data_IF_846883211518
#
_entry.id   IF_846883211518
#
_cell.length_a   1.000
_cell.length_b   1.000
_cell.length_c   1.000
_cell.angle_alpha   90.00
_cell.angle_beta   90.00
_cell.angle_gamma   90.00
#
_symmetry.space_group_name_H-M   'P 1'
#
loop_
_entity.id
_entity.type
_entity.pdbx_description
1 polymer ?
#
# COMPACT_ATOMS: atom_id res chain seq x y z
N UNK A 1 -11.88 -16.46 -11.34
CA UNK A 1 -10.63 -17.36 -10.85
C UNK A 1 -9.42 -17.11 -11.65
N UNK A 2 -8.27 -17.11 -11.29
CA UNK A 2 -7.23 -16.69 -12.25
C UNK A 2 -6.57 -17.76 -12.97
N UNK A 3 -6.35 -17.70 -14.35
CA UNK A 3 -6.32 -18.96 -15.04
C UNK A 3 -4.87 -19.48 -14.60
N UNK A 4 -5.54 -20.75 -14.45
CA UNK A 4 -4.01 -21.75 -14.34
C UNK A 4 -2.75 -22.19 -15.20
N UNK A 5 -2.59 -21.68 -16.29
CA UNK A 5 -1.73 -21.37 -17.24
C UNK A 5 -1.27 -19.82 -16.61
N UNK A 6 -1.92 -19.08 -16.90
CA UNK A 6 -0.97 -17.76 -15.63
C UNK A 6 -0.62 -18.04 -15.08
N UNK A 7 -0.79 -18.86 -13.91
CA UNK A 7 -0.24 -19.08 -12.65
C UNK A 7 1.03 -19.97 -13.13
N UNK A 8 1.12 -20.52 -13.83
CA UNK A 8 2.33 -21.53 -14.07
C UNK A 8 3.47 -20.70 -15.01
N UNK A 9 2.83 -19.68 -15.79
CA UNK A 9 4.03 -18.96 -16.30
C UNK A 9 4.64 -17.74 -15.55
N UNK A 10 3.76 -17.54 -14.69
CA UNK A 10 4.14 -16.49 -13.19
C UNK A 10 4.84 -17.35 -12.41
N UNK A 11 4.70 -18.33 -11.93
CA UNK A 11 5.94 -19.25 -11.23
C UNK A 11 7.29 -19.33 -12.35
N UNK A 12 7.65 -19.56 -13.41
CA UNK A 12 8.15 -19.73 -13.98
C UNK A 12 9.11 -18.44 -14.24
N UNK A 13 9.08 -17.26 -14.10
CA UNK A 13 9.87 -15.92 -13.78
C UNK A 13 11.01 -16.60 -12.67
N UNK A 14 12.07 -15.52 -13.06
CA UNK A 14 13.11 -15.32 -11.97
C UNK A 14 12.44 -14.19 -10.98
N UNK A 15 13.34 -14.15 -9.54
CA UNK A 15 12.50 -13.08 -8.39
C UNK A 15 12.54 -12.02 -8.86
N UNK A 16 13.16 -11.39 -9.64
CA UNK A 16 13.23 -9.92 -9.92
C UNK A 16 11.89 -9.56 -11.06
N UNK A 17 11.69 -10.21 -11.58
CA UNK A 17 10.71 -10.52 -12.83
C UNK A 17 9.05 -10.26 -12.03
N UNK A 18 9.22 -11.29 -10.61
CA UNK A 18 8.09 -11.95 -10.19
C UNK A 18 7.65 -10.44 -9.57
N UNK A 19 8.87 -9.91 -8.52
CA UNK A 19 8.88 -8.43 -8.05
C UNK A 19 8.37 -7.49 -8.66
N UNK A 20 8.89 -7.55 -10.54
CA UNK A 20 8.35 -6.09 -11.67
C UNK A 20 6.51 -6.56 -11.55
N UNK A 21 6.32 -7.65 -11.96
CA UNK A 21 4.88 -8.16 -11.93
C UNK A 21 4.13 -7.34 -10.81
N UNK A 22 4.45 -8.08 -10.18
CA UNK A 22 3.66 -7.17 -8.54
C UNK A 22 3.74 -5.55 -8.63
N UNK A 23 4.78 -5.35 -8.67
CA UNK A 23 4.49 -3.55 -8.98
C UNK A 23 3.88 -3.10 -10.08
N UNK A 24 4.00 -3.47 -10.84
CA UNK A 24 2.93 -3.46 -11.71
C UNK A 24 1.31 -3.26 -11.67
N UNK A 25 0.97 -4.50 -11.06
CA UNK A 25 -0.62 -4.97 -10.39
C UNK A 25 -0.91 -4.24 -9.73
N UNK A 26 -0.03 -3.14 -8.83
CA UNK A 26 0.03 -2.65 -7.33
C UNK A 26 -0.54 -1.21 -7.90
N UNK A 27 0.78 -1.04 -8.79
CA UNK A 27 0.56 0.52 -9.41
C UNK A 27 -0.96 0.78 -10.25
N UNK A 28 -1.41 -0.18 -11.17
CA UNK A 28 -2.93 -0.86 -11.96
C UNK A 28 -4.08 -0.36 -10.99
N UNK A 29 -3.77 -1.21 -10.08
CA UNK A 29 -4.84 -1.36 -8.93
C UNK A 29 -5.04 -0.07 -8.06
N UNK A 30 -3.61 0.77 -7.80
CA UNK A 30 -3.91 1.88 -7.07
C UNK A 30 -4.45 2.86 -7.98
N UNK A 31 -4.40 3.09 -9.32
CA UNK A 31 -4.63 4.08 -10.29
C UNK A 31 -6.19 4.12 -10.76
N UNK A 32 -6.82 2.47 -10.65
CA UNK A 32 -8.35 2.39 -10.64
C UNK A 32 -8.93 2.98 -9.61
N UNK A 33 -8.25 2.72 -8.32
CA UNK A 33 -8.59 3.24 -7.06
C UNK A 33 -8.51 4.15 -6.24
N UNK A 34 -9.23 5.31 -7.51
CA UNK A 34 -9.09 6.62 -7.10
C UNK A 34 -9.98 7.20 -6.56
N UNK A 35 -11.03 6.44 -5.49
CA UNK A 35 -11.73 7.15 -4.82
C UNK A 35 -11.99 5.83 -3.20
N UNK A 36 -10.59 5.40 -3.17
CA UNK A 36 -10.50 4.35 -1.97
C UNK A 36 -11.51 4.86 -0.57
N UNK A 37 -11.39 6.19 -0.18
CA UNK A 37 -11.67 6.64 0.80
C UNK A 37 -12.53 7.51 0.55
N UNK A 38 -13.89 7.80 1.16
CA UNK A 38 -15.00 8.53 0.42
C UNK A 38 -15.14 9.01 1.88
N UNK A 39 -15.23 10.56 2.08
CA UNK A 39 -15.60 11.73 2.71
C UNK A 39 -16.92 11.15 3.49
N UNK A 40 -16.94 11.07 4.84
CA UNK A 40 -17.55 10.72 6.04
C UNK A 40 -17.47 9.08 5.92
N UNK A 41 -17.03 8.45 5.48
CA UNK A 41 -16.89 6.50 5.78
C UNK A 41 -15.89 6.59 6.78
N UNK A 42 -16.37 5.81 8.00
CA UNK A 42 -15.60 5.27 9.10
C UNK A 42 -14.76 3.84 8.52
N UNK A 43 -13.59 4.07 8.46
CA UNK A 43 -12.58 2.33 8.03
C UNK A 43 -12.20 2.57 9.33
N UNK A 44 -12.49 0.81 9.26
CA UNK A 44 -11.59 -0.16 10.45
C UNK A 44 -9.99 0.37 10.73
N UNK A 45 -9.81 0.65 11.97
CA UNK A 45 -8.16 0.90 12.12
C UNK A 45 -7.50 -0.09 11.96
N UNK A 46 -6.93 -0.31 10.26
CA UNK A 46 -5.84 -1.52 10.71
C UNK A 46 -4.60 -0.80 11.36
N UNK A 47 -4.02 -1.24 12.18
CA UNK A 47 -2.90 -1.37 12.81
C UNK A 47 -2.32 -2.25 12.11
N UNK A 48 -1.34 -1.98 11.08
CA UNK A 48 -0.57 -2.58 10.19
C UNK A 48 0.43 -3.52 11.40
N UNK A 49 0.04 -4.75 10.90
CA UNK A 49 0.29 -5.93 11.75
C UNK A 49 1.95 -6.07 11.79
N UNK A 50 2.58 -5.83 12.89
CA UNK A 50 3.86 -5.65 13.24
C UNK A 50 4.73 -4.33 12.30
N UNK A 51 3.75 -3.63 11.74
CA UNK A 51 4.59 -2.18 11.24
C UNK A 51 4.40 -1.20 12.74
N UNK A 52 5.25 -1.18 13.65
CA UNK A 52 5.22 -0.14 14.75
C UNK A 52 6.45 0.62 14.04
N UNK A 53 7.26 0.62 13.32
CA UNK A 53 7.93 1.58 12.24
C UNK A 53 7.11 2.67 11.96
N UNK A 54 5.72 1.81 10.97
CA UNK A 54 5.25 3.21 10.44
C UNK A 54 4.31 4.21 11.35
N UNK A 55 3.84 3.38 12.41
CA UNK A 55 2.97 4.26 13.02
C UNK A 55 3.97 5.34 14.29
N UNK A 56 5.49 5.48 14.23
CA UNK A 56 6.16 5.96 14.46
C UNK A 56 6.65 7.14 13.71
N UNK A 57 6.39 6.53 12.09
CA UNK A 57 6.87 7.87 11.29
C UNK A 57 5.74 8.83 11.19
N UNK A 58 4.82 8.50 11.11
CA UNK A 58 3.42 9.06 11.07
C UNK A 58 3.55 10.16 12.65
N UNK A 59 3.80 9.54 13.56
CA UNK A 59 3.71 10.28 14.81
C UNK A 59 4.83 11.46 14.84
N UNK A 60 5.98 11.14 13.77
CA UNK A 60 6.83 11.87 13.70
C UNK A 60 6.53 13.66 13.20
N UNK A 61 5.81 12.72 11.64
CA UNK A 61 5.63 13.87 10.92
C UNK A 61 4.62 14.88 11.36
N UNK A 62 3.43 14.19 12.02
CA UNK A 62 2.43 14.60 13.34
C UNK A 62 2.81 16.09 13.76
N UNK A 63 4.22 15.24 14.44
CA UNK A 63 4.64 16.33 15.65
C UNK A 63 5.42 17.78 15.15
N UNK A 64 6.28 17.19 13.56
CA UNK A 64 6.74 18.52 13.27
C UNK A 64 5.54 19.34 12.70
N UNK A 65 4.62 18.82 11.73
CA UNK A 65 3.67 19.82 11.46
C UNK A 65 2.81 20.33 12.75
N UNK A 66 2.65 20.32 13.64
CA UNK A 66 2.08 20.96 14.82
C UNK A 66 3.46 21.98 15.54
N UNK A 67 4.64 21.37 14.91
CA UNK A 67 5.70 22.46 15.16
C UNK A 67 5.48 23.47 14.82
N UNK A 68 5.55 23.13 13.52
CA UNK A 68 5.62 24.42 12.49
C UNK A 68 4.22 25.13 12.39
N UNK A 69 3.20 25.03 13.31
CA UNK A 69 1.57 25.83 13.19
C UNK A 69 1.89 27.07 14.61
N UNK A 70 2.92 26.57 15.07
CA UNK A 70 3.57 27.19 16.41
C UNK A 70 4.33 28.68 16.50
N UNK A 71 4.80 28.86 15.06
CA UNK A 71 5.26 30.08 14.74
C UNK A 71 4.49 31.21 13.94
#
# INVERSE_FOLDING_TARGET
MVSTELVEQLRKLNRVDKLMVIQLLAAELANEETNLIKSGASYPVWSPYDAVEAANIMLEALNAEASLNHE
#
